data_IF_875113896141
#
_entry.id   IF_875113896141
#
_cell.length_a   1.000
_cell.length_b   1.000
_cell.length_c   1.000
_cell.angle_alpha   90.00
_cell.angle_beta   90.00
_cell.angle_gamma   90.00
#
_symmetry.space_group_name_H-M   'P 1'
#
loop_
_entity.id
_entity.type
_entity.pdbx_description
1 polymer ?
#
# COMPACT_ATOMS: atom_id res chain seq x y z
N UNK A 1 -15.92 -0.93 -34.72
CA UNK A 1 -16.03 -0.55 -33.05
C UNK A 1 -15.92 -2.53 -33.72
N UNK A 2 -15.39 -3.40 -33.11
CA UNK A 2 -15.71 -4.82 -32.28
C UNK A 2 -15.95 -5.23 -31.13
N UNK A 3 -17.58 -5.15 -31.07
CA UNK A 3 -18.13 -5.52 -29.94
C UNK A 3 -17.91 -7.25 -30.02
N UNK A 4 -17.00 -7.88 -29.15
CA UNK A 4 -16.71 -8.78 -28.78
C UNK A 4 -17.60 -9.36 -27.86
N UNK A 5 -18.73 -10.31 -28.12
CA UNK A 5 -19.47 -10.46 -27.25
C UNK A 5 -18.86 -11.59 -26.53
N UNK A 6 -18.79 -11.08 -25.17
CA UNK A 6 -18.42 -11.88 -24.24
C UNK A 6 -19.38 -12.83 -24.04
N UNK A 7 -19.54 -14.69 -24.29
CA UNK A 7 -20.14 -15.36 -24.33
C UNK A 7 -20.01 -15.82 -23.22
N UNK A 8 -20.78 -15.20 -22.04
CA UNK A 8 -20.90 -16.01 -20.66
C UNK A 8 -22.09 -17.30 -20.50
N UNK A 9 -21.38 -18.05 -21.35
CA UNK A 9 -21.98 -19.55 -21.05
C UNK A 9 -22.22 -19.32 -19.63
N UNK A 10 -23.50 -19.59 -19.72
CA UNK A 10 -24.04 -19.35 -18.13
C UNK A 10 -24.26 -21.52 -17.78
N UNK A 11 -22.99 -21.47 -16.80
CA UNK A 11 -22.81 -23.20 -16.60
C UNK A 11 -23.65 -23.26 -15.75
N UNK A 12 -24.57 -24.08 -16.00
CA UNK A 12 -25.90 -24.55 -14.75
C UNK A 12 -24.79 -25.17 -13.25
N UNK A 13 -25.38 -24.49 -12.56
CA UNK A 13 -24.87 -25.01 -10.99
C UNK A 13 -24.08 -26.58 -11.17
N UNK A 14 -23.24 -27.33 -11.71
CA UNK A 14 -22.44 -28.34 -11.60
C UNK A 14 -22.19 -28.71 -9.97
N UNK A 15 -23.09 -29.53 -9.29
CA UNK A 15 -22.90 -30.36 -7.54
C UNK A 15 -21.83 -31.21 -8.10
N UNK A 16 -20.51 -31.20 -7.30
CA UNK A 16 -19.62 -32.51 -7.07
C UNK A 16 -20.31 -33.51 -6.48
N UNK A 17 -20.92 -34.84 -6.67
CA UNK A 17 -21.62 -35.91 -5.70
C UNK A 17 -20.37 -36.61 -5.78
N UNK A 18 -19.45 -36.68 -5.71
CA UNK A 18 -18.60 -37.72 -5.99
C UNK A 18 -17.24 -37.68 -5.78
N UNK A 19 -16.13 -38.24 -5.04
CA UNK A 19 -14.78 -38.48 -5.09
C UNK A 19 -14.24 -38.36 -6.21
N UNK A 20 -14.52 -39.24 -7.23
CA UNK A 20 -14.07 -39.17 -8.70
C UNK A 20 -14.59 -38.02 -9.40
N UNK A 21 -14.89 -37.11 -9.33
CA UNK A 21 -15.92 -35.81 -10.00
C UNK A 21 -14.82 -35.04 -8.96
N UNK A 22 -14.86 -35.25 -7.84
CA UNK A 22 -13.65 -33.70 -7.14
C UNK A 22 -12.21 -34.25 -7.99
N UNK A 23 -12.14 -35.51 -8.28
CA UNK A 23 -10.91 -35.91 -8.58
C UNK A 23 -10.59 -35.83 -10.12
N UNK A 24 -11.30 -34.96 -10.95
CA UNK A 24 -11.45 -34.52 -12.19
C UNK A 24 -11.15 -33.22 -12.00
N UNK A 25 -12.16 -32.41 -11.03
CA UNK A 25 -12.29 -31.27 -11.35
C UNK A 25 -10.91 -30.72 -10.54
N UNK A 26 -9.79 -31.21 -9.70
CA UNK A 26 -8.66 -31.54 -9.05
C UNK A 26 -7.94 -31.18 -10.27
N UNK A 27 -7.68 -32.15 -11.06
CA UNK A 27 -6.82 -32.37 -12.29
C UNK A 27 -7.08 -31.23 -13.26
N UNK A 28 -8.49 -31.03 -13.28
CA UNK A 28 -8.62 -29.41 -14.39
C UNK A 28 -8.20 -28.25 -13.49
N UNK A 29 -8.31 -28.38 -12.34
CA UNK A 29 -7.86 -27.07 -11.77
C UNK A 29 -6.63 -26.71 -11.72
N UNK A 30 -5.81 -27.79 -11.65
CA UNK A 30 -4.11 -28.24 -11.53
C UNK A 30 -3.56 -27.20 -13.25
N UNK A 31 -4.17 -28.16 -14.45
CA UNK A 31 -4.18 -27.52 -16.07
C UNK A 31 -4.53 -26.21 -16.13
N UNK A 32 -5.40 -25.75 -15.29
CA UNK A 32 -5.65 -24.08 -15.36
C UNK A 32 -4.74 -23.22 -15.06
N UNK A 33 -4.12 -23.79 -13.95
CA UNK A 33 -3.38 -22.76 -13.22
C UNK A 33 -2.17 -23.21 -13.95
N UNK A 34 -1.73 -24.44 -14.93
CA UNK A 34 -0.39 -24.74 -15.67
C UNK A 34 -0.96 -23.62 -16.94
N UNK A 35 -1.96 -23.54 -17.41
CA UNK A 35 -2.08 -22.88 -18.50
C UNK A 35 -1.69 -20.91 -17.86
N UNK A 36 -2.45 -20.73 -17.44
CA UNK A 36 -2.15 -19.29 -16.71
C UNK A 36 -0.61 -19.34 -16.23
N UNK A 37 -0.41 -20.05 -15.68
CA UNK A 37 1.28 -19.91 -15.27
C UNK A 37 2.33 -19.50 -17.01
N UNK A 38 2.10 -20.20 -18.13
CA UNK A 38 2.44 -19.76 -18.82
C UNK A 38 1.74 -18.47 -19.94
N UNK A 39 0.63 -18.06 -19.46
CA UNK A 39 0.40 -16.86 -20.20
C UNK A 39 0.72 -15.72 -19.12
N UNK A 40 0.66 -15.88 -17.97
CA UNK A 40 1.64 -14.52 -16.83
C UNK A 40 3.09 -14.71 -17.41
N UNK A 41 3.86 -16.26 -17.73
CA UNK A 41 5.13 -16.01 -18.30
C UNK A 41 5.50 -15.08 -19.55
N UNK A 42 4.22 -15.30 -20.33
CA UNK A 42 4.28 -14.47 -21.55
C UNK A 42 4.06 -13.06 -21.26
N UNK A 43 2.85 -12.41 -20.64
CA UNK A 43 2.57 -10.98 -20.47
C UNK A 43 3.66 -10.65 -19.38
N UNK A 44 4.68 -11.47 -18.40
CA UNK A 44 5.96 -10.63 -17.64
C UNK A 44 6.97 -10.58 -18.95
N UNK A 45 7.38 -11.57 -20.07
CA UNK A 45 7.81 -11.25 -20.86
C UNK A 45 7.77 -9.69 -22.04
N UNK A 46 6.30 -9.68 -22.33
CA UNK A 46 5.75 -8.21 -23.47
C UNK A 46 6.32 -7.17 -22.54
N UNK A 47 5.84 -7.23 -20.91
CA UNK A 47 6.37 -6.03 -19.98
C UNK A 47 8.04 -5.50 -20.28
N UNK A 48 8.57 -6.74 -19.94
CA UNK A 48 10.20 -6.66 -20.20
C UNK A 48 10.58 -5.77 -21.41
N UNK A 49 10.42 -6.73 -22.73
CA UNK A 49 10.61 -6.11 -23.56
C UNK A 49 10.09 -4.96 -23.94
N UNK A 50 8.97 -4.27 -23.54
CA UNK A 50 8.50 -3.07 -23.81
C UNK A 50 9.44 -1.90 -22.91
N UNK A 51 9.87 -2.11 -22.10
CA UNK A 51 10.62 -1.79 -21.05
C UNK A 51 11.77 -1.75 -21.45
N UNK A 52 12.30 -2.48 -22.17
CA UNK A 52 13.94 -2.52 -22.79
C UNK A 52 13.75 -1.68 -23.52
N UNK A 53 13.10 -1.11 -24.54
CA UNK A 53 12.65 -0.60 -25.63
C UNK A 53 12.77 1.05 -25.28
N UNK A 54 11.51 0.94 -23.63
CA UNK A 54 11.10 2.42 -23.54
C UNK A 54 12.26 3.09 -22.51
N UNK A 55 12.83 2.21 -21.53
CA UNK A 55 13.55 2.81 -20.98
C UNK A 55 14.54 3.64 -21.17
N UNK A 56 15.60 3.27 -22.20
CA UNK A 56 16.50 3.81 -22.89
C UNK A 56 16.44 5.66 -23.61
N UNK A 57 15.15 5.56 -23.86
CA UNK A 57 14.66 7.18 -24.30
C UNK A 57 14.48 7.56 -23.53
N UNK A 58 13.77 6.96 -22.04
CA UNK A 58 13.27 8.19 -21.42
C UNK A 58 14.60 8.26 -20.19
N UNK A 59 15.45 7.46 -20.36
CA UNK A 59 16.80 8.55 -19.19
C UNK A 59 17.20 9.41 -20.27
N UNK A 60 17.20 8.51 -21.67
CA UNK A 60 18.02 10.35 -22.59
C UNK A 60 17.65 11.40 -22.67
N UNK A 61 15.85 10.98 -22.23
CA UNK A 61 15.23 12.42 -22.08
C UNK A 61 15.24 13.01 -20.60
N UNK A 62 15.42 11.83 -19.70
CA UNK A 62 15.63 12.62 -18.17
C UNK A 62 17.03 13.01 -18.04
N UNK A 63 17.84 12.72 -18.83
CA UNK A 63 19.63 13.44 -18.86
C UNK A 63 19.63 15.15 -19.30
N UNK A 64 18.59 14.55 -20.28
CA UNK A 64 18.44 16.02 -21.03
C UNK A 64 17.79 17.11 -20.29
N UNK A 65 16.69 16.47 -19.39
CA UNK A 65 15.78 17.55 -18.36
C UNK A 65 16.55 18.02 -17.68
N UNK A 66 17.36 17.08 -16.95
CA UNK A 66 18.21 17.58 -15.85
C UNK A 66 19.24 18.30 -16.27
N UNK A 67 20.13 18.19 -17.18
CA UNK A 67 21.18 19.09 -17.86
C UNK A 67 20.44 20.30 -17.48
N UNK A 68 19.09 20.88 -18.59
CA UNK A 68 18.49 21.67 -19.27
C UNK A 68 18.37 22.78 -17.73
N UNK A 69 17.45 22.03 -16.53
CA UNK A 69 16.96 22.49 -15.63
C UNK A 69 18.50 23.00 -14.70
N UNK A 70 19.49 22.02 -14.82
CA UNK A 70 20.50 22.86 -14.23
C UNK A 70 21.37 24.20 -14.29
N UNK A 71 21.40 24.12 -15.87
CA UNK A 71 21.51 25.29 -16.27
C UNK A 71 20.80 26.46 -16.03
N UNK A 72 19.21 26.44 -16.07
CA UNK A 72 18.32 27.42 -15.35
C UNK A 72 18.80 27.45 -13.73
N UNK A 73 18.99 26.64 -13.15
CA UNK A 73 19.36 26.54 -12.04
C UNK A 73 20.29 27.53 -11.44
N UNK A 74 21.37 27.44 -12.71
CA UNK A 74 22.68 28.63 -12.10
C UNK A 74 22.39 29.22 -12.96
N UNK A 75 21.81 29.71 -13.92
CA UNK A 75 21.81 31.04 -14.34
C UNK A 75 20.32 31.84 -13.07
N UNK A 76 19.40 30.92 -12.58
CA UNK A 76 18.81 31.67 -11.52
C UNK A 76 19.25 32.12 -10.66
N UNK A 77 20.24 31.58 -9.58
CA UNK A 77 21.71 31.61 -8.57
C UNK A 77 22.21 32.72 -8.64
N UNK A 78 22.74 33.07 -9.61
CA UNK A 78 23.71 34.33 -10.15
C UNK A 78 22.75 35.63 -10.01
N UNK A 79 21.61 35.38 -10.78
CA UNK A 79 20.72 36.60 -10.67
C UNK A 79 20.12 37.00 -9.18
N UNK A 80 20.10 35.63 -8.49
CA UNK A 80 19.77 36.18 -6.96
C UNK A 80 20.82 36.77 -6.10
N UNK A 81 21.76 36.33 -6.70
CA UNK A 81 23.06 36.96 -5.63
C UNK A 81 22.95 38.52 -6.18
N UNK A 82 22.25 38.81 -7.69
CA UNK A 82 22.78 40.34 -8.19
C UNK A 82 21.18 40.97 -7.53
N UNK A 83 19.87 40.20 -7.44
CA UNK A 83 18.90 41.09 -6.82
C UNK A 83 17.92 39.58 -5.95
N UNK A 84 17.65 39.66 -4.55
CA UNK A 84 17.32 38.89 -3.45
C UNK A 84 15.54 38.80 -4.51
N UNK A 85 14.88 40.04 -5.01
CA UNK A 85 13.57 38.83 -5.26
C UNK A 85 13.83 38.92 -6.76
N UNK A 86 14.52 38.63 -7.43
CA UNK A 86 13.98 38.18 -9.04
C UNK A 86 13.36 36.79 -9.40
N UNK A 87 12.61 37.44 -10.00
CA UNK A 87 11.55 36.33 -10.65
C UNK A 87 11.37 36.36 -12.08
N UNK A 88 11.58 35.21 -13.39
CA UNK A 88 11.23 35.21 -14.54
C UNK A 88 10.41 34.69 -14.56
N UNK A 89 9.80 35.39 -15.62
CA UNK A 89 8.26 34.80 -16.12
C UNK A 89 8.28 34.79 -18.19
N UNK A 90 7.74 34.09 -18.54
CA UNK A 90 7.57 34.18 -20.28
C UNK A 90 6.25 33.51 -20.24
N UNK A 91 6.09 33.29 -21.93
CA UNK A 91 5.32 32.26 -22.45
C UNK A 91 5.96 30.89 -22.14
N UNK A 92 7.13 30.54 -22.11
CA UNK A 92 7.33 28.93 -22.02
C UNK A 92 7.98 28.62 -20.41
N UNK A 93 7.52 29.31 -19.90
CA UNK A 93 7.42 29.20 -18.35
C UNK A 93 7.96 30.24 -17.04
N UNK A 94 7.95 29.87 -15.78
CA UNK A 94 7.85 30.71 -14.88
C UNK A 94 9.49 30.30 -14.06
N UNK A 95 10.62 31.01 -13.69
CA UNK A 95 11.59 30.47 -12.27
C UNK A 95 11.23 31.17 -11.56
N UNK A 96 10.91 30.86 -10.31
CA UNK A 96 10.51 31.26 -9.10
C UNK A 96 11.16 30.57 -8.02
N UNK A 97 11.48 31.10 -6.69
CA UNK A 97 12.24 30.13 -5.53
C UNK A 97 10.87 30.20 -5.05
N UNK A 98 11.20 28.84 -4.23
CA UNK A 98 9.89 29.07 -2.88
C UNK A 98 10.96 28.38 -2.05
N UNK A 99 11.01 29.55 -0.58
CA UNK A 99 11.33 28.69 0.60
C UNK A 99 10.40 28.26 1.58
N UNK A 100 10.63 27.19 2.07
CA UNK A 100 10.01 26.14 2.86
C UNK A 100 10.96 25.99 3.86
N UNK A 101 10.84 26.46 5.48
CA UNK A 101 11.09 26.28 6.22
C UNK A 101 10.54 24.99 6.98
N UNK A 102 11.09 23.55 6.49
CA UNK A 102 10.84 22.63 7.23
C UNK A 102 11.43 22.85 8.79
N UNK A 103 10.25 22.40 10.08
CA UNK A 103 11.44 22.32 11.32
C UNK A 103 11.15 20.66 11.70
N UNK A 104 11.89 20.07 11.72
CA UNK A 104 12.58 18.89 12.00
C UNK A 104 12.21 19.11 13.63
N UNK A 105 11.28 18.82 14.41
CA UNK A 105 10.69 18.96 16.46
C UNK A 105 11.18 17.38 16.39
N UNK A 106 12.50 17.70 17.42
CA UNK A 106 12.27 16.66 19.08
C UNK A 106 11.14 17.15 19.83
N UNK A 107 9.96 16.23 19.78
CA UNK A 107 8.71 16.13 20.59
C UNK A 107 8.91 16.38 21.80
N UNK A 108 9.98 15.67 22.30
CA UNK A 108 10.39 15.62 23.94
C UNK A 108 10.87 16.75 24.40
N UNK A 109 12.13 17.56 23.76
CA UNK A 109 12.56 19.10 24.15
C UNK A 109 11.43 20.01 24.10
N UNK A 110 10.78 19.88 22.93
CA UNK A 110 9.38 20.57 22.84
C UNK A 110 8.29 20.64 23.88
N UNK A 111 8.21 19.50 24.73
CA UNK A 111 6.94 19.68 25.24
C UNK A 111 7.86 19.78 26.92
N UNK A 112 8.97 19.56 26.91
CA UNK A 112 9.38 20.10 28.35
C UNK A 112 9.60 21.64 28.01
N UNK A 113 10.20 22.27 27.40
CA UNK A 113 10.74 23.92 27.28
C UNK A 113 9.31 24.49 27.37
N UNK A 114 8.31 23.95 26.95
CA UNK A 114 6.97 24.73 27.33
C UNK A 114 6.06 24.95 28.34
N UNK A 115 5.91 26.54 28.82
CA UNK A 115 5.42 26.80 30.27
C UNK A 115 3.94 25.71 30.08
N UNK A 116 3.86 25.30 31.22
CA UNK A 116 2.39 24.71 31.84
C UNK A 116 1.13 25.17 31.32
N UNK A 117 1.07 26.32 31.31
CA UNK A 117 -0.05 27.37 31.14
C UNK A 117 -0.62 27.33 29.31
N UNK A 118 -0.01 26.89 29.07
CA UNK A 118 0.31 26.54 26.83
C UNK A 118 0.08 25.05 27.01
N UNK A 119 0.33 24.15 27.66
CA UNK A 119 0.55 22.66 27.39
C UNK A 119 -1.32 22.37 27.83
N UNK A 120 -1.91 23.24 28.86
CA UNK A 120 -2.81 22.71 28.91
C UNK A 120 -3.92 23.82 27.82
N UNK A 121 -3.74 24.72 26.78
CA UNK A 121 -3.91 25.14 25.72
C UNK A 121 -4.23 24.71 24.22
N UNK A 122 -3.21 23.94 24.55
CA UNK A 122 -2.61 23.41 23.25
C UNK A 122 -2.60 21.51 22.77
N UNK A 123 -4.38 21.17 22.92
CA UNK A 123 -4.29 20.07 22.48
C UNK A 123 -3.82 19.59 21.34
N UNK A 124 -2.19 19.18 20.75
CA UNK A 124 -2.27 18.69 19.48
C UNK A 124 -1.43 17.07 19.39
N UNK A 125 -1.52 16.26 18.69
CA UNK A 125 -0.92 14.62 18.59
C UNK A 125 -0.47 14.08 19.03
N UNK A 126 0.40 14.60 20.14
CA UNK A 126 1.00 13.60 20.86
C UNK A 126 -0.22 12.94 21.39
N UNK A 127 -0.41 13.56 22.43
CA UNK A 127 -1.71 13.21 23.83
C UNK A 127 -3.02 12.79 22.89
N UNK A 128 -3.39 12.44 21.84
CA UNK A 128 -4.00 11.59 20.86
C UNK A 128 -3.36 9.95 20.66
N UNK A 129 -1.90 10.02 20.35
CA UNK A 129 -1.35 9.11 20.00
C UNK A 129 -1.18 7.74 21.07
N UNK A 130 -1.47 8.16 22.44
CA UNK A 130 -1.00 7.59 23.29
C UNK A 130 -2.51 7.21 23.99
N UNK A 131 -3.16 7.25 23.52
CA UNK A 131 -4.86 6.98 24.02
C UNK A 131 -5.67 5.82 22.84
N UNK A 132 -4.61 5.26 21.59
CA UNK A 132 -4.78 4.73 20.76
C UNK A 132 -3.84 3.38 20.24
N UNK A 133 -3.06 3.59 21.37
CA UNK A 133 -1.62 2.66 21.48
C UNK A 133 -1.62 1.50 22.42
N UNK A 134 -2.88 1.92 23.67
CA UNK A 134 -3.03 1.09 24.51
C UNK A 134 -3.95 0.04 24.35
N UNK A 135 -4.42 -0.78 23.94
CA UNK A 135 -4.57 -2.01 23.50
C UNK A 135 -4.45 -3.04 22.40
N UNK A 136 -2.59 -3.19 21.86
CA UNK A 136 -2.58 -4.38 21.70
C UNK A 136 -1.62 -4.92 22.49
N UNK A 137 -2.47 -5.54 23.33
CA UNK A 137 -1.82 -6.76 24.38
C UNK A 137 -1.35 -7.93 23.34
N UNK A 138 -0.02 -7.98 23.28
CA UNK A 138 0.81 -9.53 22.71
C UNK A 138 -0.62 -10.25 22.61
N UNK A 139 -0.98 -10.62 21.20
CA UNK A 139 -1.37 -11.66 20.40
C UNK A 139 -1.16 -13.55 20.64
N UNK A 140 -0.66 -13.47 21.85
CA UNK A 140 -0.11 -14.89 22.49
C UNK A 140 -0.48 -15.24 23.38
N UNK A 141 -1.65 -14.67 24.10
CA UNK A 141 -2.19 -15.43 25.13
C UNK A 141 -3.11 -16.67 24.81
N UNK A 142 -3.27 -17.64 24.74
CA UNK A 142 -4.27 -19.05 24.30
C UNK A 142 -5.59 -18.37 25.20
N UNK A 143 -6.43 -18.39 23.94
CA UNK A 143 -7.79 -18.09 24.47
C UNK A 143 -8.62 -19.47 24.83
N UNK A 144 -8.68 -19.75 26.24
CA UNK A 144 -9.08 -20.60 26.95
C UNK A 144 -10.90 -20.62 26.84
N UNK A 145 -11.30 -21.49 25.66
CA UNK A 145 -13.26 -21.57 26.12
C UNK A 145 -13.55 -22.44 26.81
N UNK A 146 -14.71 -21.54 27.36
CA UNK A 146 -15.77 -22.63 28.04
C UNK A 146 -16.34 -24.01 27.02
N UNK A 147 -17.04 -24.77 28.03
CA UNK A 147 -17.79 -25.59 27.14
C UNK A 147 -18.87 -25.43 26.44
N UNK A 148 -18.90 -23.84 26.41
CA UNK A 148 -19.89 -22.91 25.61
C UNK A 148 -19.68 -22.22 24.53
N UNK A 149 -18.24 -22.35 23.66
CA UNK A 149 -17.44 -21.62 23.17
C UNK A 149 -17.15 -20.13 23.54
N UNK A 150 -17.39 -19.38 24.93
CA UNK A 150 -16.91 -18.18 25.30
C UNK A 150 -15.64 -18.28 25.64
N UNK A 151 -14.81 -17.01 25.06
CA UNK A 151 -13.29 -16.82 25.20
C UNK A 151 -13.20 -16.09 27.02
N UNK A 152 -12.72 -16.48 27.88
CA UNK A 152 -12.64 -16.27 28.93
C UNK A 152 -11.04 -15.98 29.36
N UNK A 153 -11.13 -15.04 30.21
CA UNK A 153 -9.92 -14.40 30.34
C UNK A 153 -9.01 -15.06 31.88
N UNK A 154 -7.59 -15.46 31.97
CA UNK A 154 -6.67 -15.92 32.63
C UNK A 154 -7.34 -16.13 33.83
N UNK A 155 -8.17 -14.82 34.61
CA UNK A 155 -8.69 -15.04 35.91
C UNK A 155 -10.21 -14.90 36.02
N UNK A 156 -10.82 -15.74 34.93
CA UNK A 156 -12.08 -16.33 34.83
C UNK A 156 -12.85 -15.63 34.57
N UNK A 157 -12.97 -14.26 33.84
CA UNK A 157 -14.03 -13.59 33.64
C UNK A 157 -14.23 -13.46 32.39
N UNK A 158 -15.67 -14.02 32.11
CA UNK A 158 -16.57 -13.93 30.31
C UNK A 158 -16.18 -12.73 29.97
N UNK A 159 -15.65 -12.07 28.70
CA UNK A 159 -15.63 -11.12 27.84
C UNK A 159 -16.81 -10.90 27.41
N UNK A 160 -17.92 -10.25 27.46
CA UNK A 160 -18.85 -9.68 27.26
C UNK A 160 -18.79 -9.21 25.33
N UNK A 161 -19.33 -9.13 25.17
CA UNK A 161 -19.62 -9.12 23.27
C UNK A 161 -18.82 -9.58 22.53
N UNK A 162 -17.74 -10.91 22.84
CA UNK A 162 -16.88 -11.42 21.57
C UNK A 162 -18.17 -12.86 21.19
N UNK A 163 -18.43 -13.28 20.10
CA UNK A 163 -19.01 -14.49 19.60
C UNK A 163 -17.94 -15.21 18.59
N UNK A 164 -17.37 -16.02 19.76
CA UNK A 164 -17.17 -17.03 18.65
C UNK A 164 -17.78 -17.52 17.55
N UNK A 165 -17.34 -17.15 16.40
CA UNK A 165 -18.13 -17.72 15.10
C UNK A 165 -16.99 -18.81 14.74
N UNK A 166 -17.57 -20.31 14.75
CA UNK A 166 -16.72 -20.89 13.62
C UNK A 166 -16.85 -20.71 12.38
N UNK A 167 -15.45 -20.52 11.63
CA UNK A 167 -15.58 -20.48 10.32
C UNK A 167 -14.85 -21.37 9.68
N UNK A 168 -15.15 -22.38 8.95
CA UNK A 168 -14.89 -23.72 8.06
C UNK A 168 -14.11 -22.87 7.02
N UNK A 169 -12.72 -23.34 7.26
CA UNK A 169 -11.77 -22.40 5.93
C UNK A 169 -11.20 -23.69 4.79
N UNK A 170 -11.69 -23.66 4.10
CA UNK A 170 -11.32 -24.90 3.28
C UNK A 170 -10.38 -24.63 1.97
N UNK A 171 -9.30 -25.04 2.28
CA UNK A 171 -7.59 -24.67 1.77
C UNK A 171 -7.68 -26.02 0.65
N UNK A 172 -7.68 -25.42 -0.57
CA UNK A 172 -7.20 -26.10 -2.27
C UNK A 172 -6.12 -26.31 -2.58
N UNK A 173 -5.19 -27.30 -2.50
CA UNK A 173 -3.65 -27.43 -2.81
C UNK A 173 -4.01 -28.72 -4.12
N UNK A 174 -3.60 -28.50 -5.22
CA UNK A 174 -3.03 -28.66 -6.32
C UNK A 174 -1.85 -29.29 -6.76
N UNK A 175 -1.49 -30.23 -6.70
CA UNK A 175 0.12 -31.09 -7.11
C UNK A 175 0.49 -29.62 -7.91
N UNK A 176 2.14 -29.51 -7.81
CA UNK A 176 2.79 -29.13 -8.91
C UNK A 176 3.08 -30.01 -9.75
#
# INVERSE_FOLDING_TARGET
MNNQAVEQQEESKQIINSEEELSKKLYRLRKLNEEQAIEDERYQREIAESDEWYQPSKKKRTNQIEYVEALIEDYYHRRLQENPYYRYKDRNGTVSKKTSTTYDYNDEELINSLPEELLKKTVNKVGLKKLFQSEKVDGRKKIITDNEGHPITEDGEIIKGVIAKEQTQITIKTTK
#
